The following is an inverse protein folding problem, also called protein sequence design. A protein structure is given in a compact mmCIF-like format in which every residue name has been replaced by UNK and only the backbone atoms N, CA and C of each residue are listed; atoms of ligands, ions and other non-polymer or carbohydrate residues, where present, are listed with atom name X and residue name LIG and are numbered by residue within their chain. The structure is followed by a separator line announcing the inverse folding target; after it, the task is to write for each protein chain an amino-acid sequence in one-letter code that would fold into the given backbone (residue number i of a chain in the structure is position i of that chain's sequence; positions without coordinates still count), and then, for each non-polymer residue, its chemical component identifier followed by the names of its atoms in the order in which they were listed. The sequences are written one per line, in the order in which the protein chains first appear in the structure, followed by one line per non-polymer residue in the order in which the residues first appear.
data_IF_860668352146
#
_entry.id   IF_860668352146
#
_cell.length_a   1.000
_cell.length_b   1.000
_cell.length_c   1.000
_cell.angle_alpha   90.00
_cell.angle_beta   90.00
_cell.angle_gamma   90.00
#
_symmetry.space_group_name_H-M   'P 1'
#
loop_
_entity.id
_entity.type
_entity.pdbx_description
1 polymer ?
#
# COMPACT_ATOMS: atom_id res chain seq x y z
N UNK A 1 4.13 28.84 12.71
CA UNK A 1 4.03 29.20 11.47
C UNK A 1 4.94 28.16 10.81
N UNK A 2 4.73 27.62 9.75
CA UNK A 2 5.28 26.50 9.09
C UNK A 2 6.50 27.29 7.72
N UNK A 3 7.19 28.03 8.21
CA UNK A 3 8.01 28.30 7.40
C UNK A 3 9.55 27.60 7.87
N UNK A 4 10.15 26.61 6.87
CA UNK A 4 11.26 25.89 7.19
C UNK A 4 11.91 25.45 5.90
N UNK A 5 12.01 25.54 4.77
CA UNK A 5 13.02 25.14 3.87
C UNK A 5 13.19 26.76 3.15
N UNK A 6 14.47 26.85 2.74
CA UNK A 6 14.95 28.26 1.82
C UNK A 6 14.54 27.54 0.52
N UNK A 7 14.13 28.25 0.21
CA UNK A 7 13.56 28.29 -1.25
C UNK A 7 11.75 27.50 -1.92
N UNK A 8 11.45 27.28 -0.27
CA UNK A 8 10.11 26.94 -0.74
C UNK A 8 9.38 28.40 -0.25
N UNK A 9 8.44 28.88 -1.40
CA UNK A 9 7.37 29.69 -1.36
C UNK A 9 6.00 29.34 -0.59
N UNK A 10 4.90 30.09 -0.76
CA UNK A 10 3.69 29.61 -0.19
C UNK A 10 2.82 28.90 -0.91
N UNK A 11 3.06 29.29 -2.26
CA UNK A 11 2.50 28.61 -3.66
C UNK A 11 2.84 26.82 -3.81
N UNK A 12 4.32 27.05 -3.58
CA UNK A 12 5.03 25.54 -3.65
C UNK A 12 4.97 24.86 -2.50
N UNK A 13 4.43 25.36 -1.00
CA UNK A 13 4.49 24.61 0.18
C UNK A 13 3.15 24.05 0.23
N UNK A 14 2.17 24.85 -0.64
CA UNK A 14 0.41 24.40 -0.77
C UNK A 14 0.83 23.15 -1.80
N UNK A 15 1.28 23.32 -3.03
CA UNK A 15 1.29 22.44 -3.93
C UNK A 15 1.70 21.13 -2.82
N UNK A 16 2.80 21.72 -2.44
CA UNK A 16 3.57 19.72 -2.18
C UNK A 16 2.40 19.20 -0.91
N UNK A 17 1.77 20.65 0.27
CA UNK A 17 1.23 19.84 0.96
C UNK A 17 0.19 19.25 0.38
N UNK A 18 -0.68 19.65 -0.97
CA UNK A 18 -2.11 18.56 -1.62
C UNK A 18 -1.35 17.43 -1.88
N UNK A 19 0.07 17.10 -2.98
CA UNK A 19 0.50 16.12 -3.46
C UNK A 19 0.67 15.33 -2.78
N UNK A 20 0.82 15.74 -1.20
CA UNK A 20 1.45 14.56 0.11
C UNK A 20 0.45 14.23 0.30
N UNK A 21 -0.51 14.80 0.17
CA UNK A 21 -1.82 14.76 1.23
C UNK A 21 -2.60 13.76 0.22
N UNK A 22 -2.64 13.88 -0.79
CA UNK A 22 -3.10 12.77 -1.93
C UNK A 22 -2.35 11.61 -1.76
N UNK A 23 -1.09 11.48 -2.07
CA UNK A 23 -0.22 10.11 -2.03
C UNK A 23 -0.54 9.21 -0.25
N UNK A 24 -0.39 10.45 0.33
CA UNK A 24 -0.62 9.77 1.94
C UNK A 24 -2.04 9.50 2.43
N UNK A 25 -2.82 10.06 1.85
CA UNK A 25 -4.04 9.98 2.22
C UNK A 25 -4.83 8.65 1.34
N UNK A 26 -4.42 7.96 0.02
CA UNK A 26 -4.85 6.54 -0.62
C UNK A 26 -4.33 5.74 0.34
N UNK A 27 -3.16 5.73 1.03
CA UNK A 27 -2.59 4.67 1.75
C UNK A 27 -3.10 4.74 2.92
N UNK A 28 -3.44 4.07 3.86
CA UNK A 28 -4.12 4.10 5.37
C UNK A 28 -2.33 3.59 6.33
N UNK A 29 -1.86 4.07 5.64
CA UNK A 29 -0.23 3.82 6.39
C UNK A 29 -0.42 4.72 7.96
N UNK A 30 -0.42 4.28 8.98
CA UNK A 30 0.19 4.88 10.26
C UNK A 30 1.54 5.32 9.85
N UNK A 31 1.91 6.94 9.43
CA UNK A 31 2.94 7.12 9.86
C UNK A 31 3.42 7.33 11.22
N UNK A 32 3.97 6.51 11.62
CA UNK A 32 4.67 6.66 12.74
C UNK A 32 5.93 7.60 13.08
N UNK A 33 5.78 8.86 13.15
CA UNK A 33 7.12 9.52 13.27
C UNK A 33 8.41 8.93 14.38
N UNK A 34 7.87 8.43 15.20
CA UNK A 34 8.95 8.46 16.35
C UNK A 34 10.41 7.16 16.01
N UNK A 35 10.28 6.88 14.71
CA UNK A 35 11.40 5.62 14.43
C UNK A 35 12.35 6.38 13.23
N UNK A 36 13.06 6.90 13.67
CA UNK A 36 14.12 7.83 12.88
C UNK A 36 14.63 6.41 11.57
N UNK A 37 14.41 6.48 10.49
CA UNK A 37 14.92 6.24 9.77
C UNK A 37 13.79 5.92 8.49
N UNK A 38 13.35 6.22 7.44
CA UNK A 38 12.90 5.72 6.11
C UNK A 38 13.50 4.18 6.14
N UNK A 39 13.17 3.18 6.16
CA UNK A 39 13.31 2.23 6.22
C UNK A 39 12.14 1.44 5.28
N UNK A 40 12.01 1.45 3.91
CA UNK A 40 11.00 0.95 3.87
C UNK A 40 10.64 -0.95 3.46
N UNK A 41 11.12 -0.84 5.16
CA UNK A 41 10.55 -2.27 5.43
C UNK A 41 8.96 -2.38 5.32
N UNK A 42 8.50 -2.95 4.63
CA UNK A 42 7.10 -3.34 4.34
C UNK A 42 6.74 -3.73 6.02
N UNK A 43 5.12 -3.30 6.47
CA UNK A 43 4.75 -3.53 7.80
C UNK A 43 4.56 -5.08 7.72
N UNK A 44 5.76 -5.52 8.44
CA UNK A 44 5.37 -7.33 8.60
C UNK A 44 4.36 -7.54 9.72
N UNK A 45 3.60 -6.62 9.92
CA UNK A 45 2.29 -7.37 11.00
C UNK A 45 1.04 -6.78 10.78
N UNK A 46 1.11 -6.99 9.24
CA UNK A 46 -0.23 -7.33 8.38
C UNK A 46 -0.19 -8.81 8.30
N UNK A 47 -1.82 -9.43 8.40
CA UNK A 47 -1.63 -11.09 8.43
C UNK A 47 -1.80 -11.55 7.50
N UNK A 48 -1.79 -12.80 6.91
CA UNK A 48 -1.35 -13.69 5.72
C UNK A 48 -1.99 -12.95 4.49
N UNK A 49 -3.17 -12.14 4.52
CA UNK A 49 -4.28 -11.60 4.05
C UNK A 49 -3.25 -9.98 3.55
N UNK A 50 -2.37 -9.42 4.25
CA UNK A 50 -1.75 -8.44 3.53
C UNK A 50 -0.42 -8.65 3.15
N UNK A 51 0.12 -9.67 3.76
CA UNK A 51 1.03 -10.03 2.83
C UNK A 51 1.19 -10.47 1.57
N UNK A 52 -0.25 -11.42 1.39
CA UNK A 52 -0.58 -11.82 -0.09
C UNK A 52 -1.16 -10.70 -1.31
N UNK A 53 -1.36 -9.34 -0.23
CA UNK A 53 -2.22 -8.01 -1.41
C UNK A 53 -0.54 -7.88 -1.73
N UNK A 54 0.43 -7.61 -0.82
CA UNK A 54 1.62 -6.61 -1.21
C UNK A 54 2.49 -7.63 -2.20
N UNK A 55 2.47 -8.98 -1.86
CA UNK A 55 3.00 -9.95 -3.27
C UNK A 55 2.40 -9.75 -4.33
N UNK A 56 0.90 -9.80 -4.55
CA UNK A 56 0.26 -9.44 -5.99
C UNK A 56 0.59 -8.24 -6.20
N UNK A 57 0.68 -7.14 -5.44
CA UNK A 57 0.81 -5.44 -5.93
C UNK A 57 2.07 -5.42 -6.81
N UNK A 58 3.38 -6.40 -5.73
CA UNK A 58 4.77 -6.27 -6.75
C UNK A 58 4.47 -6.97 -8.09
N UNK A 59 3.71 -8.31 -8.02
CA UNK A 59 3.52 -8.37 -9.63
C UNK A 59 3.00 -7.66 -10.58
N UNK A 60 2.63 -6.80 -10.18
CA UNK A 60 2.13 -5.08 -10.91
C UNK A 60 0.75 -5.46 -11.32
N UNK A 61 -0.35 -6.71 -10.25
CA UNK A 61 -1.52 -5.99 -10.24
C UNK A 61 -2.25 -5.03 -9.71
N UNK A 62 -3.42 -4.56 -10.01
CA UNK A 62 -3.98 -3.50 -9.43
C UNK A 62 -4.81 -3.66 -8.58
N UNK A 63 -5.15 -2.76 -7.41
CA UNK A 63 -5.96 -3.18 -6.21
C UNK A 63 -6.94 -3.27 -6.36
N UNK A 64 -7.62 -2.52 -7.33
CA UNK A 64 -8.90 -3.50 -7.62
C UNK A 64 -9.07 -5.11 -8.37
N UNK A 65 -8.32 -5.46 -8.77
CA UNK A 65 -7.99 -6.79 -9.49
C UNK A 65 -7.47 -7.86 -7.95
N UNK A 66 -7.02 -7.38 -6.67
CA UNK A 66 -6.35 -7.94 -5.98
C UNK A 66 -7.53 -8.14 -4.76
N UNK A 67 -8.28 -7.16 -4.84
CA UNK A 67 -9.27 -7.41 -4.02
C UNK A 67 -10.92 -8.28 -4.45
N UNK A 68 -10.74 -8.25 -5.81
CA UNK A 68 -11.37 -9.20 -6.56
C UNK A 68 -11.27 -10.29 -6.71
N UNK A 69 -9.98 -10.57 -6.76
CA UNK A 69 -9.11 -11.99 -6.38
C UNK A 69 -8.94 -12.91 -5.43
N UNK A 70 -8.74 -11.91 -4.60
CA UNK A 70 -9.30 -12.60 -2.73
C UNK A 70 -10.22 -12.88 -2.17
N UNK A 71 -11.18 -12.48 -3.04
CA UNK A 71 -12.98 -12.41 -2.81
C UNK A 71 -13.02 -13.84 -2.33
N UNK A 72 -13.50 -14.83 -1.60
CA UNK A 72 -13.56 -16.07 -0.84
C UNK A 72 -12.55 -16.73 -0.89
N UNK A 73 -11.28 -16.20 -0.74
CA UNK A 73 -10.10 -16.54 -0.36
C UNK A 73 -10.56 -17.16 1.33
N UNK A 74 -10.09 -18.42 2.19
CA UNK A 74 -10.32 -18.49 3.28
C UNK A 74 -9.45 -17.79 4.50
N UNK A 75 -9.95 -17.11 5.13
CA UNK A 75 -8.96 -16.03 5.81
C UNK A 75 -7.92 -17.10 6.86
N UNK A 76 -7.91 -18.16 7.36
CA UNK A 76 -7.26 -19.00 7.77
C UNK A 76 -5.98 -19.39 6.69
N UNK A 77 -6.12 -19.19 5.40
CA UNK A 77 -5.04 -20.34 4.57
C UNK A 77 -3.61 -19.28 4.75
N UNK A 78 -2.80 -19.95 4.68
CA UNK A 78 -1.19 -19.23 4.56
C UNK A 78 -1.18 -18.38 3.31
N UNK A 79 -0.04 -17.51 3.48
CA UNK A 79 -0.36 -16.57 2.34
C UNK A 79 0.43 -16.60 0.97
N UNK A 80 0.97 -18.00 1.06
CA UNK A 80 1.14 -18.54 -0.12
C UNK A 80 -0.03 -19.50 -1.05
N UNK A 81 -0.86 -19.90 0.06
CA UNK A 81 -2.71 -20.60 -0.28
C UNK A 81 -3.19 -19.00 -0.89
N UNK A 82 -2.90 -18.07 -0.45
CA UNK A 82 -3.89 -16.54 -0.84
C UNK A 82 -3.34 -16.38 -2.22
N UNK A 83 -2.14 -16.35 -2.37
CA UNK A 83 -1.74 -16.02 -3.23
C UNK A 83 -2.16 -17.11 -4.52
N UNK A 84 -1.79 -18.40 -4.81
CA UNK A 84 -1.99 -19.05 -5.45
C UNK A 84 -3.40 -19.01 -5.83
N UNK A 85 -4.19 -18.82 -4.80
CA UNK A 85 -5.79 -18.41 -5.03
C UNK A 85 -6.20 -17.37 -5.92
N UNK A 86 -5.62 -16.21 -5.65
CA UNK A 86 -5.84 -15.12 -6.34
C UNK A 86 -5.26 -14.89 -7.91
N UNK A 87 -4.17 -15.75 -7.75
CA UNK A 87 -3.71 -15.50 -9.47
C UNK A 87 -4.36 -16.50 -10.07
N UNK A 88 -4.87 -17.75 -9.80
CA UNK A 88 -5.60 -18.75 -10.64
C UNK A 88 -7.24 -17.84 -11.21
N UNK A 89 -7.85 -17.10 -9.82
CA UNK A 89 -8.39 -16.10 -10.28
C UNK A 89 -8.81 -15.38 -11.15
N UNK A 90 -7.64 -14.70 -11.56
CA UNK A 90 -7.28 -13.53 -12.41
C UNK A 90 -6.99 -14.58 -13.81
N UNK A 91 -6.51 -15.89 -14.03
CA UNK A 91 -5.86 -16.18 -14.88
C UNK A 91 -7.40 -16.89 -15.88
N UNK A 92 -8.30 -17.42 -14.59
CA UNK A 92 -9.27 -17.96 -15.03
C UNK A 92 -10.58 -16.64 -16.08
N UNK A 93 -10.22 -15.57 -15.88
CA UNK A 93 -11.25 -14.71 -15.62
C UNK A 93 -11.01 -13.33 -17.06
N UNK A 94 -10.05 -14.06 -17.62
CA UNK A 94 -9.70 -13.81 -19.15
C UNK A 94 -10.59 -14.70 -19.78
#
# INVERSE_FOLDING_TARGET
MLTAAQGVGKKLAQRIILELKEKIGGSSMELDFSAGTPSAAPAQTGGAAAMARAALQELGYSPVEISAALKGVDPGASTEEMVRFALRAMVMKG
#
